data_IF_866249141277
#
_entry.id   IF_866249141277
#
_cell.length_a   1.000
_cell.length_b   1.000
_cell.length_c   1.000
_cell.angle_alpha   90.00
_cell.angle_beta   90.00
_cell.angle_gamma   90.00
#
_symmetry.space_group_name_H-M   'P 1'
#
loop_
_entity.id
_entity.type
_entity.pdbx_description
1 polymer ?
#
# COMPACT_ATOMS: atom_id res chain seq x y z
N UNK A 1 51.14 -40.90 -48.02
CA UNK A 1 51.28 -39.54 -47.49
C UNK A 1 49.54 -39.19 -47.15
N UNK A 2 48.72 -39.49 -46.09
CA UNK A 2 47.54 -38.81 -46.06
C UNK A 2 47.36 -37.58 -45.88
N UNK A 3 46.76 -36.57 -46.71
CA UNK A 3 46.05 -35.25 -46.78
C UNK A 3 45.11 -35.19 -45.45
N UNK A 4 45.45 -35.10 -44.15
CA UNK A 4 44.63 -34.52 -43.14
C UNK A 4 43.74 -32.70 -43.95
N UNK A 5 43.39 -32.97 -44.56
CA UNK A 5 42.02 -31.71 -44.66
C UNK A 5 42.01 -30.86 -42.81
N UNK A 6 42.22 -29.98 -42.55
CA UNK A 6 41.71 -29.58 -41.34
C UNK A 6 40.58 -28.68 -41.40
N UNK A 7 39.44 -29.80 -40.37
CA UNK A 7 37.98 -28.85 -40.77
C UNK A 7 37.47 -27.62 -40.51
N UNK A 8 38.56 -26.75 -40.12
CA UNK A 8 38.81 -25.34 -39.93
C UNK A 8 39.77 -24.63 -40.52
N UNK A 9 39.61 -23.08 -41.16
CA UNK A 9 40.42 -22.82 -42.26
C UNK A 9 42.01 -21.85 -40.95
N UNK A 10 43.12 -22.42 -41.07
CA UNK A 10 44.35 -22.45 -40.47
C UNK A 10 44.01 -20.59 -40.64
N UNK A 11 43.17 -20.08 -39.48
CA UNK A 11 43.95 -18.46 -39.22
C UNK A 11 45.21 -18.36 -38.58
N UNK A 12 46.02 -18.24 -38.89
CA UNK A 12 47.53 -17.74 -38.10
C UNK A 12 47.30 -16.73 -37.22
N UNK A 13 46.59 -15.90 -36.82
CA UNK A 13 46.48 -15.00 -35.80
C UNK A 13 45.80 -15.48 -34.44
N UNK A 14 46.87 -15.69 -33.33
CA UNK A 14 46.53 -15.77 -31.86
C UNK A 14 45.59 -15.58 -31.55
N UNK A 15 44.92 -14.20 -31.77
CA UNK A 15 44.30 -13.82 -30.86
C UNK A 15 42.57 -13.75 -31.63
N UNK A 16 42.82 -14.23 -32.72
CA UNK A 16 41.27 -14.47 -33.56
C UNK A 16 40.63 -16.24 -32.48
N UNK A 17 41.68 -17.06 -32.15
CA UNK A 17 41.20 -17.94 -31.41
C UNK A 17 40.58 -17.44 -29.66
N UNK A 18 41.09 -16.54 -29.22
CA UNK A 18 40.78 -16.04 -27.97
C UNK A 18 39.84 -15.27 -28.21
N UNK A 19 39.07 -14.56 -29.10
CA UNK A 19 38.07 -13.81 -29.84
C UNK A 19 36.63 -14.80 -29.73
N UNK A 20 36.71 -16.15 -30.49
CA UNK A 20 36.34 -17.16 -30.35
C UNK A 20 35.57 -17.90 -29.06
N UNK A 21 36.76 -18.16 -28.25
CA UNK A 21 36.77 -18.73 -27.10
C UNK A 21 36.00 -17.80 -25.81
N UNK A 22 35.92 -16.41 -25.99
CA UNK A 22 35.35 -14.75 -25.03
C UNK A 22 34.01 -14.80 -25.85
N UNK A 23 33.59 -15.32 -27.30
CA UNK A 23 32.59 -14.67 -27.87
C UNK A 23 31.26 -16.57 -27.92
N UNK A 24 31.71 -17.10 -26.82
CA UNK A 24 31.08 -18.30 -26.55
C UNK A 24 30.23 -18.00 -25.34
N UNK A 25 28.89 -17.61 -25.28
CA UNK A 25 28.83 -17.57 -24.04
C UNK A 25 28.41 -18.66 -23.14
N UNK A 26 29.73 -18.58 -21.96
CA UNK A 26 29.32 -19.57 -21.45
C UNK A 26 27.41 -19.64 -20.63
N UNK A 27 27.65 -21.20 -19.82
CA UNK A 27 26.20 -21.00 -19.07
C UNK A 27 26.07 -20.02 -18.15
N UNK A 28 24.96 -19.48 -18.81
CA UNK A 28 24.82 -18.33 -17.85
C UNK A 28 23.81 -18.78 -16.74
N UNK A 29 24.15 -18.44 -15.56
CA UNK A 29 23.28 -19.17 -14.46
C UNK A 29 22.55 -18.10 -14.30
N UNK A 30 21.13 -18.65 -14.76
CA UNK A 30 19.67 -17.86 -14.57
C UNK A 30 19.26 -18.18 -13.15
N UNK A 31 19.48 -16.75 -12.37
CA UNK A 31 19.05 -17.05 -10.78
C UNK A 31 17.51 -18.21 -10.85
N UNK A 32 17.56 -19.38 -10.53
CA UNK A 32 16.36 -19.88 -10.06
C UNK A 32 15.05 -19.04 -9.40
N UNK A 33 13.97 -18.56 -10.09
CA UNK A 33 12.94 -17.42 -9.64
C UNK A 33 12.07 -18.53 -8.58
N UNK A 34 12.71 -19.56 -8.46
CA UNK A 34 12.15 -20.26 -6.82
C UNK A 34 12.71 -19.51 -5.63
N UNK A 35 13.42 -18.24 -5.36
CA UNK A 35 14.03 -17.50 -4.28
C UNK A 35 13.20 -16.19 -3.91
N UNK A 36 11.76 -16.19 -4.89
CA UNK A 36 10.76 -15.10 -4.46
C UNK A 36 9.71 -15.38 -3.59
N UNK A 37 9.54 -14.95 -2.73
CA UNK A 37 9.23 -15.57 -1.50
C UNK A 37 7.42 -14.39 -1.68
N UNK A 38 7.09 -14.64 -2.79
CA UNK A 38 6.22 -13.55 -3.31
C UNK A 38 4.32 -14.05 -2.14
N UNK A 39 4.58 -15.63 -1.47
CA UNK A 39 3.14 -15.99 -0.80
C UNK A 39 2.91 -15.14 0.19
N UNK A 40 4.17 -14.57 1.14
CA UNK A 40 3.95 -13.71 2.18
C UNK A 40 3.14 -12.29 1.96
N UNK A 41 3.92 -11.73 1.02
CA UNK A 41 3.38 -10.34 0.13
C UNK A 41 1.55 -10.52 0.25
N UNK A 42 1.45 -11.54 -0.53
CA UNK A 42 0.14 -12.18 -1.38
C UNK A 42 -1.04 -11.91 0.00
N UNK A 43 -0.12 -12.73 0.91
CA UNK A 43 -1.24 -13.08 2.63
C UNK A 43 -1.19 -11.48 3.04
N UNK A 44 -0.26 -10.60 3.43
CA UNK A 44 -0.53 -9.80 4.11
C UNK A 44 -1.46 -9.08 3.30
N UNK A 45 -0.90 -8.98 1.84
CA UNK A 45 -2.43 -7.68 1.74
C UNK A 45 -4.07 -8.43 1.25
N UNK A 46 -3.94 -10.28 1.20
CA UNK A 46 -5.12 -10.86 1.49
C UNK A 46 -5.45 -10.79 2.70
N UNK A 47 -5.19 -10.12 4.23
CA UNK A 47 -5.48 -9.62 5.37
C UNK A 47 -6.07 -8.24 5.60
N UNK A 48 -5.21 -7.46 4.69
CA UNK A 48 -5.24 -6.27 5.04
C UNK A 48 -6.77 -6.00 3.99
N UNK A 49 -6.61 -6.92 2.65
CA UNK A 49 -8.32 -6.76 2.11
C UNK A 49 -9.53 -7.26 2.61
N UNK A 50 -9.14 -7.84 3.56
CA UNK A 50 -10.23 -8.64 4.54
C UNK A 50 -10.45 -8.09 5.42
N UNK A 51 -9.37 -7.13 6.67
CA UNK A 51 -9.55 -5.89 6.99
C UNK A 51 -10.19 -4.83 6.53
N UNK A 52 -10.42 -4.27 5.83
CA UNK A 52 -10.70 -3.41 5.22
C UNK A 52 -12.17 -3.65 5.07
N UNK A 53 -12.94 -4.58 4.75
CA UNK A 53 -14.40 -5.07 4.19
C UNK A 53 -14.93 -5.32 5.05
N UNK A 54 -14.19 -5.54 6.58
CA UNK A 54 -14.89 -6.11 7.76
C UNK A 54 -14.73 -4.82 8.61
N UNK A 55 -13.61 -4.18 8.34
CA UNK A 55 -13.82 -2.61 8.71
C UNK A 55 -14.64 -1.90 8.76
N UNK A 56 -15.44 -1.96 7.29
CA UNK A 56 -16.34 -1.30 6.92
C UNK A 56 -18.06 -1.32 7.60
N UNK A 57 -17.52 -2.23 7.93
CA UNK A 57 -19.15 -2.81 8.70
C UNK A 57 -19.47 -2.16 9.65
N UNK A 58 -18.06 -1.12 10.83
CA UNK A 58 -18.69 -0.36 11.60
C UNK A 58 -18.94 1.24 11.75
N UNK A 59 -19.40 1.38 9.90
CA UNK A 59 -19.28 2.88 9.19
C UNK A 59 -21.04 3.10 9.76
N UNK A 60 -21.20 2.92 10.57
CA UNK A 60 -22.92 2.79 11.48
C UNK A 60 -22.50 3.84 12.28
N UNK A 61 -21.34 4.36 13.08
CA UNK A 61 -20.72 5.33 14.49
C UNK A 61 -20.78 6.49 13.44
N UNK A 62 -21.28 6.28 12.52
CA UNK A 62 -20.55 7.86 11.82
C UNK A 62 -22.20 8.20 11.85
N UNK A 63 -22.08 9.50 12.87
CA UNK A 63 -23.25 10.52 13.61
C UNK A 63 -23.36 10.94 12.41
N UNK A 64 -25.00 11.36 12.08
CA UNK A 64 -25.32 12.44 10.70
C UNK A 64 -24.51 13.96 11.55
N UNK A 65 -24.25 13.84 10.15
CA UNK A 65 -23.00 15.15 9.68
C UNK A 65 -23.76 16.04 10.38
N UNK A 66 -23.80 17.33 11.35
CA UNK A 66 -24.67 18.14 11.69
C UNK A 66 -24.55 19.26 10.62
N UNK A 67 -25.71 19.60 10.04
CA UNK A 67 -25.85 20.11 9.33
C UNK A 67 -25.25 21.85 9.36
N UNK A 68 -24.76 22.40 8.01
CA UNK A 68 -24.54 23.59 8.56
C UNK A 68 -25.50 25.07 9.51
N UNK A 69 -26.38 24.71 9.48
CA UNK A 69 -27.81 25.23 10.44
C UNK A 69 -27.57 24.95 11.75
N UNK A 70 -27.51 23.45 12.25
CA UNK A 70 -27.50 22.94 13.88
C UNK A 70 -25.93 23.43 14.01
N UNK A 71 -24.58 23.37 13.38
CA UNK A 71 -23.72 23.44 14.08
C UNK A 71 -23.72 25.07 14.56
N UNK A 72 -24.44 26.29 13.52
CA UNK A 72 -24.59 27.52 13.84
C UNK A 72 -25.38 28.03 15.38
N UNK A 73 -26.76 26.89 15.03
CA UNK A 73 -27.19 26.96 16.61
C UNK A 73 -26.66 26.22 17.90
N UNK A 74 -25.77 25.50 17.81
CA UNK A 74 -25.09 25.18 18.39
C UNK A 74 -24.13 25.96 19.30
N UNK A 75 -23.17 26.58 18.39
CA UNK A 75 -22.65 27.76 18.80
C UNK A 75 -23.33 29.08 19.34
N UNK A 76 -23.90 29.04 18.76
CA UNK A 76 -25.21 30.51 19.44
C UNK A 76 -25.18 29.91 20.97
N UNK A 77 -25.93 28.70 21.46
CA UNK A 77 -26.57 28.37 22.76
C UNK A 77 -24.58 28.10 23.18
N UNK A 78 -23.54 27.80 22.82
CA UNK A 78 -22.60 27.38 23.79
C UNK A 78 -22.19 28.85 23.96
N UNK A 79 -22.16 30.33 23.34
CA UNK A 79 -22.02 31.73 23.43
C UNK A 79 -23.04 31.89 24.86
N UNK A 80 -24.20 31.55 24.14
CA UNK A 80 -25.57 32.08 25.44
C UNK A 80 -25.36 31.42 27.03
N UNK A 81 -24.81 30.22 27.30
CA UNK A 81 -24.43 29.50 28.08
C UNK A 81 -22.70 29.75 28.54
N UNK A 82 -21.98 30.87 28.65
CA UNK A 82 -20.86 31.47 29.45
C UNK A 82 -20.05 30.26 30.51
N UNK A 83 -19.36 29.47 30.34
CA UNK A 83 -18.77 28.79 31.22
C UNK A 83 -19.45 27.37 31.68
N UNK A 84 -20.52 27.42 31.03
CA UNK A 84 -21.79 26.16 31.01
C UNK A 84 -21.43 25.40 30.12
N UNK A 85 -21.97 24.28 30.50
CA UNK A 85 -22.31 23.07 29.37
C UNK A 85 -24.33 23.12 28.97
N UNK A 86 -24.49 23.73 27.23
CA UNK A 86 -25.83 23.58 26.74
C UNK A 86 -26.37 22.41 26.74
N UNK A 87 -27.43 22.25 27.63
CA UNK A 87 -28.58 20.65 27.76
C UNK A 87 -29.96 20.77 26.63
N UNK A 88 -29.81 20.66 25.28
CA UNK A 88 -30.84 20.57 24.65
C UNK A 88 -32.26 20.03 25.24
N UNK A 89 -33.31 20.98 25.48
CA UNK A 89 -34.52 20.31 25.84
C UNK A 89 -35.55 19.96 24.51
N UNK A 90 -36.26 19.18 24.55
CA UNK A 90 -37.76 18.37 23.17
C UNK A 90 -38.22 19.85 22.82
N UNK A 91 -38.31 20.28 21.64
CA UNK A 91 -38.82 21.59 21.16
C UNK A 91 -37.66 22.94 21.18
N UNK A 92 -36.85 22.60 20.77
CA UNK A 92 -35.50 23.10 21.07
C UNK A 92 -35.09 24.51 21.13
N UNK A 93 -35.59 24.35 22.62
CA UNK A 93 -35.10 25.03 23.64
C UNK A 93 -33.56 24.22 24.39
N UNK A 94 -32.76 25.11 25.02
CA UNK A 94 -31.59 24.85 25.82
C UNK A 94 -31.59 25.42 27.38
N UNK A 95 -31.22 24.79 28.09
CA UNK A 95 -30.59 25.39 29.39
C UNK A 95 -29.13 25.11 29.43
N UNK A 96 -28.52 25.67 30.32
CA UNK A 96 -27.09 25.95 30.89
C UNK A 96 -26.90 25.22 32.17
N UNK A 97 -26.22 24.00 32.22
CA UNK A 97 -26.13 23.21 33.36
C UNK A 97 -24.39 23.47 33.43
N UNK A 98 -23.88 23.33 34.80
CA UNK A 98 -22.84 23.47 35.38
C UNK A 98 -22.51 21.90 35.58
N UNK A 99 -21.51 21.55 34.88
CA UNK A 99 -21.27 19.93 34.99
C UNK A 99 -20.51 19.37 36.37
N UNK A 100 -21.38 18.45 36.73
CA UNK A 100 -21.02 18.06 38.10
C UNK A 100 -19.41 17.49 39.13
N UNK A 101 -19.11 18.09 39.45
CA UNK A 101 -18.39 18.26 40.12
C UNK A 101 -17.32 16.29 40.33
#
# INVERSE_FOLDING_TARGET
MQRVTPAEPFNPDPDARYLRECSTPGPVHEPDADGVPGGWLLAVLAALLLLALTGCADAGAQEPQPTPQELRIARAAARACEGLTPVWQDGGSHICLKERP
#
